data_IF_961640136720
#
_entry.id   IF_961640136720
#
_cell.length_a   1.000
_cell.length_b   1.000
_cell.length_c   1.000
_cell.angle_alpha   90.00
_cell.angle_beta   90.00
_cell.angle_gamma   90.00
#
_symmetry.space_group_name_H-M   'P 1'
#
loop_
_entity.id
_entity.type
_entity.pdbx_description
1 polymer ?
#
# COMPACT_ATOMS: atom_id res chain seq x y z
N UNK A 1 -12.69 2.36 -11.36
CA UNK A 1 -12.29 1.01 -10.52
C UNK A 1 -11.10 0.95 -10.76
N UNK A 2 -10.63 0.22 -12.03
CA UNK A 2 -9.30 0.07 -12.55
C UNK A 2 -8.01 0.18 -11.81
N UNK A 3 -8.40 1.38 -11.65
CA UNK A 3 -6.77 2.86 -11.31
C UNK A 3 -6.67 2.05 -9.60
N UNK A 4 -7.52 1.78 -9.28
CA UNK A 4 -7.40 1.31 -7.34
C UNK A 4 -6.83 -0.08 -7.39
N UNK A 5 -7.19 -0.70 -8.54
CA UNK A 5 -6.09 -1.82 -8.69
C UNK A 5 -4.61 -1.86 -9.31
N UNK A 6 -4.17 -1.12 -10.23
CA UNK A 6 -3.26 -0.61 -10.79
C UNK A 6 -2.46 0.45 -9.57
N UNK A 7 -2.84 1.31 -8.95
CA UNK A 7 -2.19 1.98 -7.59
C UNK A 7 -1.38 0.79 -7.00
N UNK A 8 -2.50 -0.21 -6.40
CA UNK A 8 -2.11 -0.69 -5.27
C UNK A 8 -0.91 -1.74 -5.66
N UNK A 9 -0.98 -2.37 -6.70
CA UNK A 9 -0.43 -3.27 -7.51
C UNK A 9 1.47 -2.62 -7.89
N UNK A 10 1.06 -1.27 -8.12
CA UNK A 10 2.22 -0.55 -8.36
C UNK A 10 3.00 -0.27 -7.15
N UNK A 11 2.75 -0.17 -5.98
CA UNK A 11 3.11 -0.04 -4.60
C UNK A 11 3.72 -1.06 -4.09
N UNK A 12 2.72 -2.45 -4.40
CA UNK A 12 2.90 -3.61 -3.39
C UNK A 12 4.78 -4.36 -4.73
N UNK A 13 4.57 -4.09 -6.04
CA UNK A 13 5.95 -4.07 -6.57
C UNK A 13 6.72 -3.03 -6.19
N UNK A 14 6.66 -2.09 -6.31
CA UNK A 14 7.80 -0.95 -5.54
C UNK A 14 8.31 -2.11 -4.26
N UNK A 15 7.14 -2.51 -3.51
CA UNK A 15 7.89 -3.01 -2.20
C UNK A 15 8.87 -4.00 -2.50
N UNK A 16 8.52 -5.05 -3.50
CA UNK A 16 8.83 -6.05 -3.21
C UNK A 16 10.25 -5.76 -4.11
N UNK A 17 10.76 -4.85 -5.21
CA UNK A 17 11.50 -4.52 -6.24
C UNK A 17 12.68 -3.81 -5.06
N UNK A 18 11.85 -3.39 -3.67
CA UNK A 18 12.84 -2.17 -2.81
C UNK A 18 13.87 -3.29 -1.94
N UNK A 19 13.46 -4.63 -1.85
CA UNK A 19 13.98 -5.86 -0.38
C UNK A 19 15.06 -5.98 -1.77
N UNK A 20 16.37 -5.90 -0.89
CA UNK A 20 17.78 -6.87 -1.04
C UNK A 20 17.19 -8.36 -1.28
N UNK A 21 18.21 -8.91 -2.35
CA UNK A 21 18.23 -10.26 -1.85
C UNK A 21 18.56 -11.09 -0.36
N UNK A 22 19.46 -10.28 -0.21
CA UNK A 22 20.30 -10.39 1.28
C UNK A 22 19.74 -10.00 2.36
N UNK A 23 18.38 -9.37 2.36
CA UNK A 23 17.43 -8.92 3.19
C UNK A 23 16.51 -10.24 4.33
N UNK A 24 17.43 -9.91 5.26
CA UNK A 24 16.48 -11.04 6.45
C UNK A 24 15.30 -10.14 7.28
N UNK A 25 14.42 -10.58 7.29
CA UNK A 25 13.18 -9.94 8.10
C UNK A 25 12.98 -11.22 9.67
N UNK A 26 13.18 -10.18 10.82
CA UNK A 26 12.74 -11.34 12.00
C UNK A 26 11.71 -11.10 12.55
N UNK A 27 10.98 -11.96 12.21
CA UNK A 27 9.47 -11.73 12.90
C UNK A 27 9.52 -12.25 14.27
N UNK A 28 9.39 -11.93 15.42
CA UNK A 28 8.96 -12.80 17.12
C UNK A 28 7.73 -12.74 16.65
N UNK A 29 7.63 -14.60 16.94
CA UNK A 29 6.28 -14.79 17.88
C UNK A 29 6.07 -14.45 18.89
N UNK A 30 3.83 -14.57 19.15
CA UNK A 30 3.78 -14.44 20.39
C UNK A 30 4.47 -15.01 21.72
N UNK A 31 5.25 -14.47 22.76
CA UNK A 31 5.73 -14.15 23.81
C UNK A 31 6.37 -16.50 24.01
N UNK A 32 7.41 -16.59 23.64
CA UNK A 32 7.94 -17.86 24.16
C UNK A 32 8.49 -18.63 22.91
N UNK A 33 7.71 -18.45 22.16
CA UNK A 33 7.79 -19.20 20.73
C UNK A 33 9.08 -18.19 19.62
N UNK A 34 10.14 -19.52 19.26
CA UNK A 34 11.32 -18.60 18.74
C UNK A 34 11.07 -17.43 17.85
N UNK A 35 12.48 -17.58 17.26
CA UNK A 35 12.39 -16.19 15.96
C UNK A 35 12.24 -16.89 14.84
N UNK A 36 11.15 -16.47 13.87
CA UNK A 36 11.32 -16.83 12.58
C UNK A 36 11.98 -15.71 11.59
N UNK A 37 12.81 -16.35 10.74
CA UNK A 37 13.40 -15.46 9.90
C UNK A 37 12.85 -15.50 8.22
N UNK A 38 12.50 -14.70 7.80
CA UNK A 38 11.90 -14.34 6.75
C UNK A 38 12.97 -13.55 6.13
N UNK A 39 13.27 -14.47 4.38
CA UNK A 39 14.14 -14.23 3.42
C UNK A 39 13.43 -13.58 2.03
N UNK A 40 13.88 -12.84 1.35
CA UNK A 40 12.98 -12.24 0.20
C UNK A 40 11.73 -12.46 -0.07
N UNK A 41 12.28 -13.94 -0.23
CA UNK A 41 10.82 -14.56 -1.66
C UNK A 41 9.83 -15.04 -0.21
N UNK A 42 10.56 -15.11 1.19
CA UNK A 42 8.76 -14.90 1.77
C UNK A 42 8.50 -13.91 2.57
N UNK A 43 9.51 -12.76 2.66
CA UNK A 43 8.79 -11.43 2.50
C UNK A 43 7.57 -11.11 1.87
N UNK A 44 8.33 -11.30 0.51
CA UNK A 44 6.89 -11.04 -0.86
C UNK A 44 5.99 -11.66 -0.92
N UNK A 45 6.08 -13.17 -0.75
CA UNK A 45 4.71 -13.46 -0.40
C UNK A 45 3.98 -13.51 1.03
N UNK A 46 4.47 -13.74 1.97
CA UNK A 46 3.70 -14.14 3.12
C UNK A 46 3.54 -12.76 4.01
N UNK A 47 4.52 -11.72 3.94
CA UNK A 47 4.39 -10.37 4.86
C UNK A 47 3.62 -9.06 3.91
N UNK A 48 2.43 -8.52 4.81
CA UNK A 48 1.14 -7.91 4.13
C UNK A 48 1.80 -6.58 3.76
N UNK A 49 1.41 -6.21 2.58
CA UNK A 49 2.30 -4.84 2.10
C UNK A 49 2.34 -3.60 3.45
N UNK A 50 0.79 -3.91 4.16
CA UNK A 50 1.13 -3.01 5.15
C UNK A 50 2.33 -3.17 6.13
N UNK A 51 2.51 -3.94 6.57
CA UNK A 51 4.38 -4.30 7.12
C UNK A 51 4.90 -4.22 6.54
N UNK A 52 4.80 -4.39 5.16
CA UNK A 52 6.31 -3.58 4.24
C UNK A 52 6.58 -2.42 4.34
N UNK A 53 5.72 -1.48 4.28
CA UNK A 53 5.32 -0.07 3.90
C UNK A 53 5.45 0.64 5.57
N UNK A 54 5.33 0.14 6.43
CA UNK A 54 4.92 0.88 7.94
C UNK A 54 6.52 0.18 8.92
N UNK A 55 7.05 -0.89 8.27
CA UNK A 55 8.46 -1.23 8.79
C UNK A 55 9.78 -2.20 8.29
N UNK A 56 9.23 -2.16 7.23
CA UNK A 56 10.51 -3.61 6.00
C UNK A 56 10.94 -2.09 5.77
N UNK A 57 10.16 -1.27 5.02
CA UNK A 57 10.61 -0.39 3.96
C UNK A 57 11.48 0.78 4.49
N UNK A 58 10.91 1.75 5.85
CA UNK A 58 11.77 2.50 6.17
C UNK A 58 13.26 1.64 6.93
N UNK A 59 13.37 0.65 7.60
CA UNK A 59 14.32 0.13 7.76
C UNK A 59 15.37 -0.03 6.65
N UNK A 60 15.23 -0.33 5.52
CA UNK A 60 15.87 -0.62 4.33
C UNK A 60 16.08 0.53 3.58
N UNK A 61 14.96 1.57 3.46
CA UNK A 61 15.70 3.14 3.35
C UNK A 61 16.66 4.29 4.63
N UNK A 62 16.67 3.66 5.40
CA UNK A 62 17.29 4.33 6.77
C UNK A 62 16.03 5.45 7.01
N UNK A 63 14.90 5.95 7.03
CA UNK A 63 13.93 6.78 7.31
C UNK A 63 13.21 6.38 8.61
N UNK A 64 11.99 7.24 8.70
CA UNK A 64 11.25 7.24 9.73
C UNK A 64 9.51 6.95 8.96
N UNK A 65 9.12 6.02 9.13
CA UNK A 65 7.89 5.29 8.85
C UNK A 65 6.41 6.58 8.98
N UNK A 66 6.41 6.56 8.02
CA UNK A 66 4.85 7.65 7.43
C UNK A 66 3.92 7.06 8.14
N UNK A 67 3.42 6.10 8.82
CA UNK A 67 2.58 5.92 9.66
C UNK A 67 1.14 6.82 10.52
N UNK A 68 2.49 7.89 10.99
CA UNK A 68 1.78 8.93 11.40
C UNK A 68 1.45 10.02 10.31
N UNK A 69 1.56 10.16 9.44
CA UNK A 69 1.72 10.58 8.15
C UNK A 69 0.56 10.74 7.65
N UNK A 70 -0.31 11.92 6.72
CA UNK A 70 -1.78 12.04 6.31
C UNK A 70 -1.72 10.69 5.37
N UNK A 71 -0.66 10.94 4.85
CA UNK A 71 -0.64 9.47 3.34
C UNK A 71 -0.67 8.19 3.68
N UNK A 72 -0.54 8.17 5.11
CA UNK A 72 -0.70 6.71 5.17
C UNK A 72 -2.64 6.70 5.65
N UNK A 73 -2.81 7.45 6.12
CA UNK A 73 -4.71 7.46 6.00
C UNK A 73 -5.30 7.50 4.34
N UNK A 74 -4.48 8.05 3.89
CA UNK A 74 -4.84 7.72 1.37
C UNK A 74 -4.66 6.46 1.25
N UNK A 75 -3.05 5.83 1.57
CA UNK A 75 -2.82 4.02 1.69
C UNK A 75 -3.82 3.39 2.04
N UNK A 76 -4.54 3.72 3.03
CA UNK A 76 -5.73 2.53 4.00
C UNK A 76 -6.59 2.71 3.16
N UNK A 77 -6.97 3.95 2.66
CA UNK A 77 -8.40 4.35 2.07
C UNK A 77 -8.51 3.55 0.60
N UNK A 78 -7.34 3.52 -0.18
CA UNK A 78 -6.82 2.78 -1.56
C UNK A 78 -7.14 1.94 -1.41
N UNK A 79 -6.10 0.95 -0.10
CA UNK A 79 -6.58 -0.26 -0.23
C UNK A 79 -7.65 -0.66 0.27
N UNK A 80 -8.29 -0.20 1.04
CA UNK A 80 -9.71 -0.75 1.31
C UNK A 80 -10.90 -0.72 0.10
N UNK A 81 -10.26 0.20 -0.75
CA UNK A 81 -11.53 0.30 -1.99
C UNK A 81 -11.07 -0.64 -2.58
N UNK A 82 -9.90 -1.11 -3.22
CA UNK A 82 -9.49 -2.16 -3.91
C UNK A 82 -9.64 -3.81 -3.17
N UNK A 83 -9.25 -3.99 -1.84
CA UNK A 83 -9.83 -4.79 -1.27
C UNK A 83 -11.61 -5.31 -1.39
N UNK A 84 -12.51 -4.00 -1.57
CA UNK A 84 -13.76 -4.52 -1.18
C UNK A 84 -14.45 -4.55 -2.96
N UNK A 85 -13.02 -3.95 -3.90
CA UNK A 85 -13.50 -4.11 -5.48
C UNK A 85 -13.34 -5.64 -5.34
N UNK A 86 -12.02 -6.15 -5.12
CA UNK A 86 -11.95 -7.72 -5.35
C UNK A 86 -12.75 -8.43 -4.62
N UNK A 87 -12.98 -8.34 -3.43
CA UNK A 87 -14.76 -9.25 -3.43
C UNK A 87 -15.89 -8.33 -3.22
N UNK A 88 -16.34 -7.95 -4.26
CA UNK A 88 -17.35 -7.60 -4.65
C UNK A 88 -18.47 -8.25 -4.15
N UNK A 89 -19.50 -7.97 -3.48
CA UNK A 89 -20.55 -9.10 -2.92
C UNK A 89 -21.82 -8.22 -3.64
N UNK A 90 -22.82 -8.66 -4.67
CA UNK A 90 -24.21 -8.03 -4.62
C UNK A 90 -24.69 -7.32 -3.82
N UNK A 91 -24.85 -7.52 -2.66
CA UNK A 91 -25.34 -6.39 -1.65
C UNK A 91 -24.60 -5.33 -1.85
N UNK A 92 -23.50 -4.76 -1.97
CA UNK A 92 -22.76 -4.22 -2.28
C UNK A 92 -22.83 -3.36 -3.54
N UNK A 93 -24.15 -3.16 -4.36
CA UNK A 93 -24.25 -3.10 -5.48
C UNK A 93 -25.71 -1.99 -4.86
N UNK A 94 -26.54 -2.98 -3.92
CA UNK A 94 -27.77 -2.21 -3.64
C UNK A 94 -27.36 -0.80 -2.88
N UNK A 95 -27.92 -0.31 -3.04
CA UNK A 95 -28.42 1.15 -2.04
C UNK A 95 -29.47 0.94 -1.28
N UNK A 96 -29.00 0.47 -0.11
CA UNK A 96 -29.86 -0.21 0.77
C UNK A 96 -29.96 1.45 1.55
N UNK A 97 -31.12 2.53 0.86
CA UNK A 97 -31.66 3.49 1.10
C UNK A 97 -30.71 4.62 1.42
N UNK A 98 -30.70 5.33 0.11
CA UNK A 98 -30.32 6.89 0.35
C UNK A 98 -30.97 7.14 1.65
N UNK A 99 -29.65 8.25 2.22
CA UNK A 99 -28.95 7.84 2.17
C UNK A 99 -27.90 7.67 3.58
N UNK A 100 -27.92 6.27 4.14
CA UNK A 100 -27.00 5.93 5.22
C UNK A 100 -25.72 4.59 5.06
N UNK A 101 -25.85 3.94 4.22
CA UNK A 101 -24.93 2.95 3.84
C UNK A 101 -23.61 3.35 3.16
N UNK A 102 -22.83 3.59 4.07
CA UNK A 102 -21.36 3.07 3.36
C UNK A 102 -21.25 1.90 2.46
N UNK A 103 -21.43 2.24 1.24
CA UNK A 103 -21.68 1.17 -0.23
C UNK A 103 -19.99 1.47 -0.85
N UNK A 104 -18.90 0.45 -1.20
CA UNK A 104 -18.41 0.39 -2.08
C UNK A 104 -18.71 1.38 -3.24
N UNK A 105 -19.79 1.07 -3.45
CA UNK A 105 -20.48 1.92 -4.95
C UNK A 105 -20.03 3.50 -4.54
N UNK A 106 -20.89 3.60 -3.16
CA UNK A 106 -20.82 5.24 -3.17
C UNK A 106 -19.18 5.47 -3.23
N UNK A 107 -18.13 4.70 -2.75
CA UNK A 107 -16.86 5.32 -2.26
C UNK A 107 -16.21 4.95 -3.80
N UNK A 108 -16.85 4.84 -5.02
CA UNK A 108 -16.28 4.66 -6.26
C UNK A 108 -16.98 5.83 -7.19
N UNK A 109 -18.19 5.68 -6.75
CA UNK A 109 -18.97 6.85 -7.79
C UNK A 109 -18.50 8.64 -7.20
N UNK A 110 -18.64 8.50 -5.47
CA UNK A 110 -18.05 9.74 -5.30
C UNK A 110 -16.26 9.56 -4.88
N UNK A 111 -15.93 8.82 -5.06
CA UNK A 111 -14.58 8.91 -5.28
C UNK A 111 -13.90 10.03 -6.03
N UNK A 112 -14.82 10.51 -6.81
CA UNK A 112 -14.58 11.57 -7.83
C UNK A 112 -14.33 12.58 -7.04
N UNK A 113 -14.41 13.11 -5.61
CA UNK A 113 -14.17 13.61 -4.86
C UNK A 113 -12.79 13.53 -4.17
N UNK A 114 -12.06 12.31 -4.17
CA UNK A 114 -11.44 11.92 -3.23
C UNK A 114 -9.54 11.83 -4.36
N UNK A 115 -8.81 11.55 -3.77
CA UNK A 115 -7.11 11.88 -4.66
C UNK A 115 -6.96 10.92 -5.54
N UNK A 116 -6.87 11.12 -6.35
CA UNK A 116 -6.53 10.35 -7.90
C UNK A 116 -5.78 9.43 -7.06
N UNK A 117 -5.71 8.23 -7.38
CA UNK A 117 -5.27 6.47 -7.15
C UNK A 117 -3.56 6.70 -7.23
N UNK A 118 -3.27 7.09 -8.41
CA UNK A 118 -2.25 7.09 -9.08
C UNK A 118 -1.06 8.08 -8.31
N UNK A 119 -2.27 9.51 -8.13
CA UNK A 119 -1.21 10.57 -7.60
C UNK A 119 -1.06 9.91 -5.90
N UNK A 120 -1.52 9.15 -5.66
CA UNK A 120 -1.45 8.73 -4.07
C UNK A 120 -0.44 7.46 -4.23
N UNK A 121 -0.27 6.61 -4.81
CA UNK A 121 0.91 6.11 -5.34
C UNK A 121 1.93 6.51 -5.43
N UNK A 122 2.06 7.16 -6.52
CA UNK A 122 3.59 8.32 -6.52
C UNK A 122 3.85 8.73 -5.37
N UNK A 123 2.93 9.50 -4.88
CA UNK A 123 3.02 9.99 -3.39
C UNK A 123 4.05 9.41 -2.32
N UNK A 124 3.82 8.12 -2.37
CA UNK A 124 3.62 6.49 -1.53
C UNK A 124 5.14 6.27 -1.85
N UNK A 125 5.36 6.19 -3.25
CA UNK A 125 7.01 5.85 -3.47
C UNK A 125 7.80 6.85 -3.41
N UNK A 126 7.02 8.17 -3.93
CA UNK A 126 7.97 8.86 -3.66
C UNK A 126 8.52 9.40 -2.44
N UNK A 127 7.56 8.76 -1.23
CA UNK A 127 8.20 8.94 0.27
C UNK A 127 9.66 8.33 0.49
N UNK A 128 9.71 7.16 -0.08
CA UNK A 128 11.34 6.58 -0.23
C UNK A 128 11.93 6.76 -0.86
N UNK A 129 11.86 7.74 -1.95
CA UNK A 129 12.91 7.66 -3.42
C UNK A 129 13.62 8.78 -2.85
N UNK A 130 12.62 9.71 -2.58
CA UNK A 130 13.25 11.72 -2.07
C UNK A 130 14.26 11.10 -1.00
N UNK A 131 13.93 10.73 -0.04
CA UNK A 131 15.28 10.47 1.20
C UNK A 131 16.28 8.96 0.66
N UNK A 132 16.56 8.84 -0.52
CA UNK A 132 17.35 7.53 -1.27
C UNK A 132 18.47 8.73 -2.18
N UNK A 133 19.49 7.92 -2.16
CA UNK A 133 20.75 8.88 -2.80
C UNK A 133 20.64 8.76 -4.40
N UNK A 134 19.83 7.94 -4.83
CA UNK A 134 19.81 7.69 -6.31
C UNK A 134 17.96 7.86 -6.78
N UNK A 135 17.38 8.94 -7.20
CA UNK A 135 16.10 8.48 -7.86
C UNK A 135 16.12 8.09 -9.17
N UNK A 136 15.51 7.32 -9.48
CA UNK A 136 15.26 6.65 -10.78
C UNK A 136 14.30 7.45 -11.91
N UNK A 137 15.39 7.40 -12.89
CA UNK A 137 14.71 8.34 -14.18
C UNK A 137 13.34 7.83 -14.48
N UNK A 138 12.83 6.98 -14.38
CA UNK A 138 11.37 6.58 -14.46
C UNK A 138 10.46 7.50 -13.58
N UNK A 139 10.46 7.31 -12.64
CA UNK A 139 10.17 8.57 -11.24
C UNK A 139 10.01 9.72 -11.38
N UNK A 140 11.53 10.42 -12.03
CA UNK A 140 11.34 12.00 -12.34
C UNK A 140 10.72 12.44 -13.67
N UNK A 141 10.78 11.42 -14.45
CA UNK A 141 10.21 11.48 -15.86
C UNK A 141 8.60 11.55 -15.82
N UNK A 142 7.86 10.92 -14.57
CA UNK A 142 6.26 10.73 -14.48
C UNK A 142 5.37 11.91 -14.13
N UNK A 143 4.31 12.09 -15.12
CA UNK A 143 4.23 13.70 -14.69
C UNK A 143 2.77 13.73 -14.09
N UNK A 144 2.73 12.64 -13.35
CA UNK A 144 1.37 12.40 -12.77
C UNK A 144 1.06 13.52 -11.75
#
# INVERSE_FOLDING_TARGET
MQSYIFACSAIEHFANMSIPADYEYLKTNKAGEGFKVYKKVDIERYISLDKKLSIILPLIYKIESFVSEPLWQEYLQLKNVRDSLIHFKSKDFQPDGWPKVKSVWNDLVFAVKRNNPAIISKKIIGYYLTNSKNIPRWFTKCHF
#
